data_IF_365232523899
#
_entry.id   IF_365232523899
#
_cell.length_a   1.000
_cell.length_b   1.000
_cell.length_c   1.000
_cell.angle_alpha   90.00
_cell.angle_beta   90.00
_cell.angle_gamma   90.00
#
_symmetry.space_group_name_H-M   'P 1'
#
loop_
_entity.id
_entity.type
_entity.pdbx_description
1 polymer ?
#
# COMPACT_ATOMS: atom_id res chain seq x y z
N UNK A 1 84.34 28.07 10.47
CA UNK A 1 84.24 28.47 12.21
C UNK A 1 82.92 27.44 12.99
N UNK A 2 83.33 26.16 13.18
CA UNK A 2 81.77 25.22 13.21
C UNK A 2 80.51 25.85 14.49
N UNK A 3 79.81 25.02 13.78
CA UNK A 3 78.86 24.93 14.91
C UNK A 3 77.25 23.93 14.48
N UNK A 4 77.49 22.41 15.03
CA UNK A 4 76.47 21.56 15.78
C UNK A 4 75.19 21.51 14.92
N UNK A 5 74.75 20.32 14.20
CA UNK A 5 73.59 19.81 13.52
C UNK A 5 73.40 19.23 14.66
N UNK A 6 72.09 19.54 15.39
CA UNK A 6 70.95 18.76 15.87
C UNK A 6 70.69 17.52 15.38
N UNK A 7 70.64 16.55 15.29
CA UNK A 7 69.96 15.25 15.38
C UNK A 7 68.52 15.45 15.54
N UNK A 8 67.32 15.15 14.98
CA UNK A 8 66.42 14.93 15.05
C UNK A 8 65.60 13.97 14.25
N UNK A 9 65.39 12.13 15.25
CA UNK A 9 65.28 11.48 15.00
C UNK A 9 63.42 11.42 14.87
N UNK A 10 62.78 11.25 13.55
CA UNK A 10 61.35 10.98 13.21
C UNK A 10 61.04 9.61 14.23
N UNK A 11 60.12 10.00 15.39
CA UNK A 11 59.55 8.82 15.64
C UNK A 11 58.11 8.17 15.01
N UNK A 12 58.41 7.14 14.31
CA UNK A 12 57.62 6.55 13.02
C UNK A 12 56.75 5.84 14.03
N UNK A 13 55.26 6.33 14.27
CA UNK A 13 54.47 5.71 14.24
C UNK A 13 53.40 4.80 13.95
N UNK A 14 53.51 3.52 13.56
CA UNK A 14 53.39 2.78 12.65
C UNK A 14 51.71 2.63 13.36
N UNK A 15 50.82 3.20 12.88
CA UNK A 15 49.12 2.78 13.34
C UNK A 15 49.13 1.76 12.66
N UNK A 16 49.21 0.60 13.50
CA UNK A 16 48.20 -0.64 12.95
C UNK A 16 46.69 -0.44 12.69
N UNK A 17 46.19 -0.22 11.54
CA UNK A 17 44.97 -0.54 11.07
C UNK A 17 44.14 -1.68 11.36
N UNK A 18 43.89 -2.18 12.59
CA UNK A 18 42.84 -3.57 12.92
C UNK A 18 41.53 -3.34 11.65
N UNK A 19 42.02 -4.46 10.71
CA UNK A 19 40.97 -4.18 9.66
C UNK A 19 39.87 -5.23 10.49
N UNK A 20 38.74 -4.74 10.99
CA UNK A 20 37.78 -5.21 11.52
C UNK A 20 37.23 -6.28 10.43
N UNK A 21 37.07 -7.56 10.54
CA UNK A 21 36.26 -8.54 9.60
C UNK A 21 34.82 -8.33 10.10
N UNK A 22 34.57 -7.19 9.14
CA UNK A 22 32.83 -6.85 9.06
C UNK A 22 32.35 -8.03 8.61
N UNK A 23 31.51 -9.25 8.75
CA UNK A 23 30.26 -9.94 7.61
C UNK A 23 30.16 -9.32 6.85
N UNK A 24 29.95 -10.04 5.72
CA UNK A 24 29.19 -9.57 4.62
C UNK A 24 28.07 -9.03 4.58
N UNK A 25 27.47 -7.49 3.97
CA UNK A 25 26.20 -7.20 4.57
C UNK A 25 25.05 -8.29 3.71
N UNK A 26 24.01 -8.55 4.65
CA UNK A 26 23.65 -9.33 4.33
C UNK A 26 22.38 -9.27 3.09
N UNK A 27 21.52 -9.93 2.40
CA UNK A 27 21.04 -9.45 1.52
C UNK A 27 20.27 -8.46 1.28
N UNK A 28 20.01 -7.87 0.23
CA UNK A 28 19.04 -6.36 0.56
C UNK A 28 17.49 -6.30 0.62
N UNK A 29 17.34 -5.68 1.90
CA UNK A 29 15.86 -6.08 1.96
C UNK A 29 14.96 -5.94 0.55
N UNK A 30 13.53 -7.12 0.99
CA UNK A 30 12.68 -7.21 -0.08
C UNK A 30 11.67 -7.01 0.27
N UNK A 31 10.80 -6.87 -0.97
CA UNK A 31 9.43 -7.07 -0.76
C UNK A 31 8.69 -6.63 0.14
N UNK A 32 7.09 -5.98 0.81
CA UNK A 32 6.94 -4.95 1.28
C UNK A 32 6.78 -5.92 2.87
N UNK A 33 7.08 -4.70 3.98
CA UNK A 33 7.77 -4.95 5.50
C UNK A 33 6.51 -4.19 6.07
N UNK A 34 5.98 -4.71 6.96
CA UNK A 34 4.96 -3.82 7.91
C UNK A 34 5.91 -3.15 9.34
N UNK A 35 5.30 -2.11 9.30
CA UNK A 35 6.54 -1.45 10.32
C UNK A 35 5.24 -0.29 10.90
N UNK A 36 5.20 -0.02 12.58
CA UNK A 36 4.54 0.55 13.58
C UNK A 36 5.14 1.81 14.03
N UNK A 37 5.18 2.73 13.90
CA UNK A 37 5.47 3.92 14.87
C UNK A 37 4.53 3.89 16.07
N UNK A 38 5.19 4.76 17.10
CA UNK A 38 4.07 4.80 18.45
C UNK A 38 3.45 5.70 18.29
N UNK A 39 1.99 5.56 18.35
CA UNK A 39 0.79 6.25 18.40
C UNK A 39 0.84 7.46 18.72
N UNK A 40 -0.08 8.60 18.44
CA UNK A 40 -0.43 9.68 19.50
C UNK A 40 -1.20 9.30 20.33
N UNK A 41 -1.46 9.68 21.57
CA UNK A 41 -2.33 9.49 22.39
C UNK A 41 -3.74 9.39 22.18
N UNK A 42 -4.16 10.08 21.37
CA UNK A 42 -5.65 9.79 20.86
C UNK A 42 -5.68 8.62 19.90
N UNK A 43 -5.11 8.35 19.09
CA UNK A 43 -4.42 7.24 17.73
C UNK A 43 -4.44 6.13 18.81
N UNK A 44 -3.87 5.68 19.63
CA UNK A 44 -3.63 4.43 20.74
C UNK A 44 -4.52 3.21 20.51
N UNK A 45 -5.72 3.35 20.47
CA UNK A 45 -7.22 2.64 20.18
C UNK A 45 -6.82 2.13 18.73
N UNK A 46 -6.63 2.90 17.75
CA UNK A 46 -7.17 2.51 16.49
C UNK A 46 -5.11 1.86 16.12
N UNK A 47 -4.21 2.21 16.49
CA UNK A 47 -3.05 1.43 16.69
C UNK A 47 -3.62 0.16 17.23
N UNK A 48 -3.79 -0.01 18.39
CA UNK A 48 -3.95 -1.63 19.20
C UNK A 48 -5.05 -2.42 18.15
N UNK A 49 -6.16 -1.63 17.27
CA UNK A 49 -6.59 -2.24 16.46
C UNK A 49 -6.13 -3.18 15.39
N UNK A 50 -5.72 -2.02 14.48
CA UNK A 50 -4.25 -2.56 13.61
C UNK A 50 -3.59 -3.90 13.99
N UNK A 51 -2.80 -3.46 14.89
CA UNK A 51 -1.89 -4.78 15.37
C UNK A 51 -2.54 -5.88 16.11
N UNK A 52 -3.85 -5.80 16.61
CA UNK A 52 -4.45 -6.57 17.19
C UNK A 52 -4.89 -7.55 16.01
N UNK A 53 -5.69 -7.13 14.71
CA UNK A 53 -5.61 -7.83 13.39
C UNK A 53 -4.23 -8.22 12.23
N UNK A 54 -3.49 -7.72 12.80
CA UNK A 54 -1.94 -8.05 12.03
C UNK A 54 -2.60 -7.52 10.48
N UNK A 55 -3.41 -6.24 10.28
CA UNK A 55 -3.42 -5.89 9.33
C UNK A 55 -2.71 -5.36 8.13
N UNK A 56 -1.57 -4.67 8.59
CA UNK A 56 -0.30 -4.48 7.89
C UNK A 56 0.32 -5.41 7.25
N UNK A 57 0.25 -6.85 8.50
CA UNK A 57 1.32 -7.81 8.21
C UNK A 57 0.23 -8.99 7.22
N UNK A 58 -0.38 -8.95 7.22
CA UNK A 58 -1.60 -9.83 6.24
C UNK A 58 -1.21 -9.15 5.29
N UNK A 59 -1.64 -8.05 5.08
CA UNK A 59 -1.70 -7.44 3.51
C UNK A 59 -0.23 -7.84 2.44
N UNK A 60 0.72 -7.28 3.77
CA UNK A 60 1.75 -7.79 3.13
C UNK A 60 2.66 -9.25 2.94
N UNK A 61 2.15 -10.12 3.50
CA UNK A 61 2.05 -11.51 3.23
C UNK A 61 1.54 -11.64 2.05
N UNK A 62 0.41 -11.07 1.87
CA UNK A 62 -0.21 -11.59 0.29
C UNK A 62 0.55 -10.76 -0.49
N UNK A 63 0.56 -9.80 -0.35
CA UNK A 63 1.74 -9.22 -1.90
C UNK A 63 2.75 -9.83 -1.85
N UNK A 64 3.27 -9.96 -0.72
CA UNK A 64 5.21 -11.03 -0.68
C UNK A 64 4.73 -13.03 -1.07
N UNK A 65 3.27 -12.99 -1.31
CA UNK A 65 2.96 -14.71 -1.43
C UNK A 65 2.66 -14.23 -3.24
N UNK A 66 2.71 -13.36 -3.56
CA UNK A 66 1.91 -13.03 -5.21
C UNK A 66 3.13 -12.80 -5.54
N UNK A 67 3.89 -11.54 -5.15
CA UNK A 67 5.24 -11.16 -5.84
C UNK A 67 6.44 -11.31 -5.41
N UNK A 68 7.49 -11.38 -6.38
CA UNK A 68 8.78 -11.01 -5.80
C UNK A 68 9.34 -9.91 -6.34
N UNK A 69 9.42 -8.79 -5.24
CA UNK A 69 9.79 -7.49 -5.78
C UNK A 69 11.58 -7.58 -5.28
N UNK A 70 11.83 -6.92 -5.99
CA UNK A 70 13.42 -6.82 -6.04
C UNK A 70 14.16 -6.15 -4.59
N UNK A 71 13.51 -5.04 -4.30
CA UNK A 71 12.92 -3.84 -3.50
C UNK A 71 12.24 -4.19 -2.25
N UNK A 72 12.44 -3.68 -1.33
CA UNK A 72 11.46 -3.12 0.05
C UNK A 72 11.21 -1.72 -0.28
N UNK A 73 9.35 -2.14 -0.35
CA UNK A 73 8.77 -1.22 0.42
C UNK A 73 7.97 -1.13 1.66
N UNK A 74 7.95 -0.23 2.20
CA UNK A 74 7.69 0.11 3.77
C UNK A 74 5.69 0.09 4.23
N UNK A 75 5.51 -0.62 4.97
CA UNK A 75 4.08 -0.80 4.95
C UNK A 75 4.05 0.01 6.48
N UNK A 76 4.24 1.51 6.95
CA UNK A 76 3.90 2.08 7.64
C UNK A 76 2.78 2.32 8.47
N UNK A 77 2.39 1.96 9.38
CA UNK A 77 1.29 2.49 10.20
C UNK A 77 1.77 3.60 11.43
N UNK A 78 1.40 4.98 11.26
CA UNK A 78 1.58 5.99 12.07
C UNK A 78 0.28 7.04 11.93
N UNK A 79 0.72 7.99 13.34
CA UNK A 79 -0.29 8.81 12.73
C UNK A 79 -0.15 9.76 11.99
N UNK A 80 -0.95 10.76 11.32
CA UNK A 80 -0.51 11.20 10.03
C UNK A 80 -1.02 12.72 10.45
N UNK A 81 -2.05 13.28 11.45
CA UNK A 81 -2.16 14.50 11.71
C UNK A 81 -3.39 14.77 10.83
N UNK A 82 -3.99 14.12 10.23
CA UNK A 82 -5.28 14.65 8.68
C UNK A 82 -4.36 14.71 7.29
N UNK A 83 -2.83 14.16 7.21
CA UNK A 83 -2.68 13.72 5.80
C UNK A 83 -3.34 12.91 4.98
N UNK A 84 -4.01 12.21 5.97
CA UNK A 84 -4.54 10.30 5.21
C UNK A 84 -3.24 9.32 4.98
N UNK A 85 -3.99 8.38 4.83
CA UNK A 85 -3.24 7.14 3.95
C UNK A 85 -2.98 7.50 2.55
N UNK A 86 -1.45 7.01 2.10
CA UNK A 86 -1.01 7.29 1.08
C UNK A 86 0.42 6.55 0.71
N UNK A 87 0.69 6.84 -0.94
CA UNK A 87 1.90 5.90 -0.95
C UNK A 87 2.74 7.08 -1.23
N UNK A 88 4.12 7.27 -0.93
CA UNK A 88 4.96 8.20 -0.65
C UNK A 88 6.11 7.30 -1.64
N UNK A 89 6.64 7.81 -3.07
CA UNK A 89 7.48 7.60 -3.81
C UNK A 89 9.07 7.97 -3.52
N UNK A 90 9.05 9.13 -2.52
CA UNK A 90 10.73 9.50 -2.74
C UNK A 90 11.03 8.29 -1.58
N UNK A 91 10.40 7.96 -0.86
CA UNK A 91 10.67 6.80 0.23
C UNK A 91 10.20 5.30 0.37
N UNK A 92 9.43 5.31 -0.62
CA UNK A 92 8.63 4.17 -0.85
C UNK A 92 8.05 3.35 0.24
N UNK A 93 7.31 4.19 0.27
CA UNK A 93 6.94 4.03 1.68
C UNK A 93 5.01 4.18 1.58
N UNK A 94 3.96 3.23 1.72
CA UNK A 94 2.91 2.97 2.05
C UNK A 94 2.81 3.72 3.66
N UNK A 95 1.83 4.45 4.09
CA UNK A 95 1.54 5.47 4.73
C UNK A 95 0.09 4.86 5.27
N UNK A 96 0.04 4.05 6.55
CA UNK A 96 -1.61 3.85 6.65
C UNK A 96 -1.55 4.66 7.97
N UNK A 97 -2.70 5.44 8.30
CA UNK A 97 -2.61 6.46 9.37
C UNK A 97 -3.84 6.09 10.28
N UNK A 98 -3.02 5.85 11.32
CA UNK A 98 -4.08 5.75 12.29
C UNK A 98 -5.79 6.68 12.55
N UNK A 99 -5.41 7.77 12.01
CA UNK A 99 -6.65 8.89 12.41
C UNK A 99 -7.58 8.12 11.45
N UNK A 100 -7.24 7.79 10.01
CA UNK A 100 -8.25 7.24 9.01
C UNK A 100 -9.52 6.38 9.77
N UNK A 101 -9.02 5.52 10.64
CA UNK A 101 -9.91 4.63 11.17
C UNK A 101 -10.66 5.20 11.70
N UNK A 102 -11.05 6.58 12.31
CA UNK A 102 -11.98 7.26 12.79
C UNK A 102 -13.07 7.69 11.75
N UNK A 103 -13.08 8.20 10.50
CA UNK A 103 -13.62 8.34 9.62
C UNK A 103 -14.43 7.08 8.96
N UNK A 104 -13.48 6.24 8.80
CA UNK A 104 -13.98 5.03 8.40
C UNK A 104 -15.20 4.13 9.04
N UNK A 105 -14.85 4.29 10.66
CA UNK A 105 -15.90 3.93 11.88
C UNK A 105 -16.85 5.08 11.03
N UNK A 106 -16.92 5.81 11.27
CA UNK A 106 -18.06 7.07 10.45
C UNK A 106 -19.08 6.07 9.34
N UNK A 107 -18.20 5.37 8.08
CA UNK A 107 -18.95 4.93 7.36
C UNK A 107 -19.34 3.49 7.61
N UNK A 108 -18.93 3.11 8.18
CA UNK A 108 -19.01 1.74 8.53
C UNK A 108 -19.77 1.09 10.00
N UNK A 109 -20.23 -0.18 10.05
CA UNK A 109 -20.69 -0.29 11.69
C UNK A 109 -20.31 -1.10 12.74
N UNK A 110 -19.53 -2.13 11.69
CA UNK A 110 -18.46 -3.64 12.51
C UNK A 110 -17.04 -3.23 12.66
N UNK A 111 -16.31 -3.25 13.42
CA UNK A 111 -15.07 -3.44 13.62
C UNK A 111 -13.80 -4.55 12.12
N UNK A 112 -15.22 -5.28 11.56
CA UNK A 112 -14.51 -6.10 10.44
C UNK A 112 -14.65 -5.37 9.48
N UNK A 113 -15.81 -4.63 9.62
CA UNK A 113 -16.30 -3.79 8.00
C UNK A 113 -14.84 -2.69 8.21
N UNK A 114 -14.47 -2.08 9.05
CA UNK A 114 -13.25 -1.13 9.74
C UNK A 114 -12.16 -2.11 8.87
N UNK A 115 -11.62 -3.12 9.08
CA UNK A 115 -10.58 -3.72 8.62
C UNK A 115 -11.00 -4.48 7.20
N UNK A 116 -11.71 -3.99 6.95
CA UNK A 116 -12.11 -4.93 5.29
C UNK A 116 -11.89 -3.50 4.40
N UNK A 117 -12.19 -1.92 4.52
CA UNK A 117 -12.16 -0.76 4.22
C UNK A 117 -10.59 -0.68 4.41
N UNK A 118 -10.26 -0.85 5.52
CA UNK A 118 -8.51 -0.28 5.54
C UNK A 118 -7.80 -1.52 4.44
N UNK A 119 -8.14 -2.88 4.38
CA UNK A 119 -7.41 -3.50 3.59
C UNK A 119 -7.48 -3.36 2.21
N UNK A 120 -8.47 -2.70 1.83
CA UNK A 120 -9.07 -1.99 0.39
C UNK A 120 -8.19 -1.23 0.33
N UNK A 121 -7.62 0.06 1.22
CA UNK A 121 -6.68 1.37 1.03
C UNK A 121 -5.42 0.84 0.92
N UNK A 122 -4.85 -0.32 2.07
CA UNK A 122 -3.62 -0.91 1.87
C UNK A 122 -3.19 -1.27 0.55
N UNK A 123 -4.24 -2.01 -0.38
CA UNK A 123 -3.80 -2.77 -1.33
C UNK A 123 -4.10 -1.76 -3.11
N UNK A 124 -4.90 -0.69 -2.61
CA UNK A 124 -5.18 0.63 -3.08
C UNK A 124 -3.59 1.28 -3.63
N UNK A 125 -3.02 1.25 -2.14
CA UNK A 125 -1.45 2.04 -2.01
C UNK A 125 -0.39 1.21 -2.63
N UNK A 126 -0.29 -0.03 -2.34
CA UNK A 126 0.30 -0.88 -3.23
C UNK A 126 0.24 -0.93 -4.66
N UNK A 127 -0.98 -0.55 -5.07
CA UNK A 127 -1.24 -0.30 -6.82
C UNK A 127 -0.14 1.06 -6.70
N UNK A 128 -0.04 2.16 -5.95
CA UNK A 128 0.44 3.24 -6.47
C UNK A 128 2.13 2.87 -6.37
N UNK A 129 2.77 1.97 -5.07
CA UNK A 129 3.82 1.51 -5.20
C UNK A 129 3.94 0.71 -6.07
N UNK A 130 3.28 -0.49 -6.90
CA UNK A 130 4.08 -0.87 -8.04
C UNK A 130 4.07 -0.38 -9.38
N UNK A 131 3.00 0.96 -9.36
CA UNK A 131 3.29 1.89 -10.96
C UNK A 131 4.55 2.17 -10.63
N UNK A 132 5.18 3.53 -9.29
CA UNK A 132 5.99 3.55 -9.44
C UNK A 132 7.33 2.87 -9.45
N UNK A 133 7.15 1.59 -9.14
CA UNK A 133 8.47 0.87 -9.09
C UNK A 133 8.74 -0.05 -10.34
N UNK A 134 7.51 -0.25 -11.03
CA UNK A 134 7.44 -0.49 -12.58
C UNK A 134 7.86 0.76 -13.59
N UNK A 135 7.59 1.81 -13.12
CA UNK A 135 7.82 2.81 -14.12
C UNK A 135 6.06 2.74 -15.06
N UNK A 136 5.57 2.30 -14.70
CA UNK A 136 4.06 2.12 -15.61
C UNK A 136 3.73 3.38 -15.82
N UNK A 137 3.47 3.44 -17.40
CA UNK A 137 2.84 4.83 -17.96
C UNK A 137 1.26 4.87 -18.08
N UNK A 138 1.12 5.60 -16.79
CA UNK A 138 -0.62 5.78 -16.95
C UNK A 138 -0.61 7.42 -17.22
N UNK A 139 -1.51 7.75 -17.78
CA UNK A 139 -2.19 8.73 -19.02
C UNK A 139 -2.15 9.98 -17.72
N UNK A 140 -1.91 10.49 -16.73
CA UNK A 140 -2.00 10.91 -15.28
C UNK A 140 -2.64 10.41 -14.40
N UNK A 141 -3.22 11.29 -13.46
CA UNK A 141 -3.08 10.87 -11.76
C UNK A 141 -4.54 10.27 -11.74
N UNK A 142 -5.63 10.72 -12.40
CA UNK A 142 -6.94 10.11 -12.31
C UNK A 142 -6.56 8.74 -13.03
N UNK A 143 -5.93 8.44 -14.18
CA UNK A 143 -5.53 6.75 -14.18
C UNK A 143 -4.79 5.71 -13.65
N UNK A 144 -3.86 6.71 -12.81
CA UNK A 144 -3.27 6.13 -11.65
C UNK A 144 -3.75 5.67 -10.68
N UNK A 145 -5.13 6.37 -10.14
CA UNK A 145 -5.77 5.93 -8.95
C UNK A 145 -7.14 4.74 -9.44
N UNK A 146 -7.18 5.32 -10.85
CA UNK A 146 -8.09 4.16 -11.45
C UNK A 146 -7.60 2.99 -11.44
N UNK A 147 -6.08 2.75 -11.66
CA UNK A 147 -5.23 1.62 -11.56
C UNK A 147 -5.16 0.42 -10.47
N UNK A 148 -4.98 2.16 -9.07
CA UNK A 148 -4.91 1.75 -7.92
C UNK A 148 -5.84 1.07 -7.38
N UNK A 149 -7.22 1.18 -7.75
CA UNK A 149 -8.82 0.83 -7.25
C UNK A 149 -8.96 -0.70 -7.86
N UNK A 150 -8.23 -0.79 -9.23
CA UNK A 150 -8.37 -2.11 -9.80
C UNK A 150 -7.21 -3.38 -9.32
N UNK A 151 -6.18 -2.46 -8.58
CA UNK A 151 -5.67 -3.66 -8.31
C UNK A 151 -5.61 -4.27 -7.10
N UNK A 152 -6.42 -2.77 -6.27
CA UNK A 152 -6.88 -3.42 -4.72
C UNK A 152 -8.52 -4.90 -5.15
N UNK A 153 -9.10 -4.41 -5.92
CA UNK A 153 -10.39 -5.72 -6.59
C UNK A 153 -9.41 -6.60 -6.97
N UNK A 154 -8.43 -6.34 -7.47
CA UNK A 154 -7.22 -7.55 -8.00
C UNK A 154 -6.70 -8.48 -6.62
N UNK A 155 -6.40 -8.00 -5.92
CA UNK A 155 -5.99 -8.64 -4.76
C UNK A 155 -6.76 -8.80 -3.78
N UNK A 156 -8.47 -7.94 -3.13
CA UNK A 156 -9.43 -8.91 -2.64
C UNK A 156 -9.87 -10.08 -3.37
N UNK A 157 -10.36 -9.87 -4.78
CA UNK A 157 -10.80 -11.22 -5.32
C UNK A 157 -9.82 -12.40 -5.39
N UNK A 158 -8.50 -12.27 -5.25
CA UNK A 158 -7.41 -13.49 -4.86
C UNK A 158 -7.68 -13.98 -3.71
N UNK A 159 -8.36 -13.37 -3.03
CA UNK A 159 -8.19 -13.81 -1.56
C UNK A 159 -9.08 -14.76 -1.41
N UNK A 160 -10.53 -14.68 -2.29
CA UNK A 160 -11.69 -15.67 -2.31
C UNK A 160 -12.88 -15.11 -1.32
N UNK A 161 -13.41 -15.32 -1.30
CA UNK A 161 -14.74 -15.37 -0.79
C UNK A 161 -14.71 -14.08 0.77
N UNK A 162 -13.56 -13.97 1.40
CA UNK A 162 -13.35 -12.95 2.29
C UNK A 162 -13.33 -11.36 1.99
N UNK A 163 -11.78 -11.56 1.05
CA UNK A 163 -11.63 -11.14 0.41
C UNK A 163 -12.77 -10.23 -1.03
N UNK A 164 -13.53 -10.81 -1.09
CA UNK A 164 -14.91 -10.41 -2.21
C UNK A 164 -15.79 -9.97 -1.30
N UNK A 165 -16.11 -9.96 0.27
CA UNK A 165 -16.65 -9.42 1.44
C UNK A 165 -15.93 -8.50 1.42
N UNK A 166 -14.75 -7.90 1.68
CA UNK A 166 -13.74 -6.64 1.92
C UNK A 166 -14.38 -5.78 0.53
N UNK A 167 -14.10 -6.16 -0.64
CA UNK A 167 -14.27 -5.24 -1.88
C UNK A 167 -15.71 -4.73 -1.85
N UNK A 168 -17.29 -5.85 -1.44
CA UNK A 168 -17.93 -5.34 -1.65
C UNK A 168 -17.95 -4.19 -0.25
N UNK A 169 -18.15 -4.42 1.07
CA UNK A 169 -17.47 -3.45 1.83
C UNK A 169 -17.17 -1.90 1.75
N UNK A 170 -15.81 -2.23 0.86
CA UNK A 170 -15.06 -0.58 0.51
C UNK A 170 -16.08 -0.71 -0.29
N UNK A 171 -16.79 -0.67 -1.42
CA UNK A 171 -17.39 -0.40 -2.16
C UNK A 171 -18.61 0.59 -1.90
N UNK A 172 -19.14 -0.21 -0.68
CA UNK A 172 -20.40 -0.03 0.51
C UNK A 172 -20.48 1.50 0.67
N UNK A 173 -19.01 1.43 1.58
CA UNK A 173 -18.04 2.28 2.23
C UNK A 173 -18.49 3.76 1.55
N UNK A 174 -17.51 3.67 0.34
CA UNK A 174 -17.59 4.82 -1.08
C UNK A 174 -19.03 5.44 -1.63
N UNK A 175 -19.83 4.28 -1.39
CA UNK A 175 -21.29 5.22 -1.87
C UNK A 175 -21.98 5.95 -0.50
N UNK A 176 -21.57 5.57 0.73
CA UNK A 176 -22.15 6.25 1.57
C UNK A 176 -20.55 7.74 1.84
N UNK A 177 -19.93 7.79 1.24
CA UNK A 177 -19.06 8.49 0.84
C UNK A 177 -19.85 10.28 0.70
N UNK A 178 -19.53 11.37 1.25
CA UNK A 178 -20.43 12.31 0.84
C UNK A 178 -19.60 13.40 -0.16
N UNK A 179 -19.94 13.53 -1.23
CA UNK A 179 -18.91 13.92 -2.45
C UNK A 179 -18.44 15.21 -2.01
N UNK A 180 -16.94 15.42 -2.33
CA UNK A 180 -16.37 16.45 -1.77
C UNK A 180 -16.91 17.75 -2.82
N UNK A 181 -17.61 18.91 -2.24
CA UNK A 181 -17.96 20.17 -3.30
C UNK A 181 -16.59 20.89 -3.75
N UNK A 182 -14.96 20.18 -3.72
CA UNK A 182 -14.18 20.88 -4.59
C UNK A 182 -13.67 20.02 -5.28
N UNK A 183 -14.40 18.89 -6.04
CA UNK A 183 -13.77 18.09 -6.73
C UNK A 183 -13.05 18.55 -7.51
N UNK A 184 -12.75 19.71 -7.95
CA UNK A 184 -11.63 19.94 -9.58
C UNK A 184 -10.38 19.73 -9.04
N UNK A 185 -10.10 18.73 -7.72
CA UNK A 185 -8.59 18.66 -7.19
C UNK A 185 -8.37 17.78 -6.63
N UNK A 186 -9.48 16.92 -6.00
CA UNK A 186 -9.44 15.31 -6.05
C UNK A 186 -9.10 14.81 -7.41
N UNK A 187 -7.70 13.73 -7.02
CA UNK A 187 -7.23 12.80 -8.46
C UNK A 187 -8.24 11.51 -8.13
N UNK A 188 -9.03 11.35 -7.24
CA UNK A 188 -9.76 10.26 -6.95
C UNK A 188 -10.83 10.47 -8.23
N UNK A 189 -11.69 9.69 -8.24
CA UNK A 189 -13.28 9.38 -8.87
C UNK A 189 -14.26 9.56 -7.62
N UNK A 190 -14.97 10.83 -7.95
CA UNK A 190 -16.16 10.55 -7.38
C UNK A 190 -16.49 9.19 -6.14
N UNK A 191 -16.84 9.40 -5.20
CA UNK A 191 -16.45 8.36 -4.36
C UNK A 191 -18.01 7.42 -5.04
N UNK A 192 -19.38 7.86 -5.66
CA UNK A 192 -20.48 6.83 -6.09
C UNK A 192 -19.37 6.39 -7.51
N UNK A 193 -18.59 6.77 -8.22
CA UNK A 193 -18.40 6.08 -9.36
C UNK A 193 -17.03 5.15 -9.18
N UNK A 194 -16.43 5.51 -7.95
CA UNK A 194 -15.57 4.02 -7.26
C UNK A 194 -16.36 3.04 -6.67
N UNK A 195 -17.23 3.40 -6.09
CA UNK A 195 -18.16 2.37 -5.73
C UNK A 195 -19.31 1.61 -6.93
N UNK A 196 -19.26 1.98 -7.43
CA UNK A 196 -19.81 1.32 -8.99
C UNK A 196 -19.05 0.38 -9.54
N UNK A 197 -17.67 0.62 -9.68
CA UNK A 197 -16.22 0.35 -10.29
C UNK A 197 -15.87 -0.81 -9.47
N UNK A 198 -16.04 -1.08 -7.88
CA UNK A 198 -15.68 -1.84 -7.35
C UNK A 198 -16.49 -3.12 -7.53
N UNK A 199 -17.85 -2.82 -7.38
CA UNK A 199 -18.87 -3.93 -7.70
C UNK A 199 -18.99 -4.39 -9.03
N UNK A 200 -18.77 -3.93 -9.90
CA UNK A 200 -18.59 -4.09 -11.92
C UNK A 200 -17.40 -5.27 -11.72
N UNK A 201 -16.20 -5.15 -10.90
CA UNK A 201 -15.26 -6.03 -10.86
C UNK A 201 -15.10 -7.20 -9.81
N UNK A 202 -16.19 -6.85 -8.90
CA UNK A 202 -16.55 -8.02 -7.87
C UNK A 202 -18.01 -8.61 -8.54
N UNK A 203 -18.70 -8.41 -9.31
CA UNK A 203 -19.48 -8.95 -10.12
C UNK A 203 -19.63 -9.96 -10.97
N UNK A 204 -18.18 -9.10 -12.07
CA UNK A 204 -17.27 -9.44 -13.30
C UNK A 204 -16.70 -11.01 -13.28
N UNK A 205 -16.08 -10.89 -11.84
CA UNK A 205 -15.32 -11.48 -11.01
C UNK A 205 -15.64 -13.24 -11.13
N UNK A 206 -17.24 -13.09 -10.46
CA UNK A 206 -17.77 -14.20 -10.27
C UNK A 206 -19.45 -13.87 -9.94
N UNK A 207 -20.07 -13.84 -11.38
CA UNK A 207 -21.50 -13.42 -11.39
C UNK A 207 -22.03 -14.19 -10.41
N UNK A 208 -21.82 -15.52 -10.10
CA UNK A 208 -23.16 -16.77 -9.78
C UNK A 208 -23.02 -16.08 -8.26
N UNK A 209 -21.89 -15.81 -7.43
CA UNK A 209 -22.07 -16.02 -6.14
C UNK A 209 -22.07 -14.17 -5.91
N UNK A 210 -22.31 -13.53 -6.66
CA UNK A 210 -23.08 -12.05 -6.66
C UNK A 210 -24.32 -11.87 -7.33
N UNK A 211 -24.94 -12.64 -7.60
CA UNK A 211 -26.24 -12.44 -8.91
C UNK A 211 -27.31 -11.32 -7.96
N UNK A 212 -27.07 -10.48 -6.89
CA UNK A 212 -27.81 -9.75 -6.36
C UNK A 212 -27.17 -8.41 -6.56
N UNK A 213 -25.79 -8.41 -7.49
CA UNK A 213 -25.45 -7.43 -7.96
C UNK A 213 -25.69 -7.06 -9.66
N UNK A 214 -26.55 -8.56 -10.36
CA UNK A 214 -26.53 -8.38 -11.92
C UNK A 214 -27.41 -7.60 -12.33
N UNK A 215 -28.54 -6.53 -11.84
CA UNK A 215 -29.38 -5.40 -12.16
C UNK A 215 -28.04 -4.07 -12.02
N UNK A 216 -27.48 -4.29 -10.91
CA UNK A 216 -26.66 -2.70 -10.11
C UNK A 216 -25.78 -2.94 -11.62
N UNK A 217 -25.13 -3.85 -12.04
CA UNK A 217 -24.06 -4.18 -12.56
C UNK A 217 -24.29 -4.51 -14.02
N UNK A 218 -25.19 -3.82 -14.90
CA UNK A 218 -25.59 -3.80 -16.18
C UNK A 218 -25.09 -2.66 -17.30
N UNK A 219 -24.27 -3.27 -17.87
CA UNK A 219 -23.40 -2.41 -19.23
C UNK A 219 -22.19 -1.81 -18.19
N UNK A 220 -21.47 -2.71 -17.22
CA UNK A 220 -20.46 -2.10 -16.18
C UNK A 220 -19.23 -1.48 -17.24
N UNK A 221 -17.98 -0.65 -16.42
CA UNK A 221 -17.36 -0.51 -16.78
C UNK A 221 -16.68 -0.19 -15.42
N UNK A 222 -15.63 -0.20 -15.45
CA UNK A 222 -14.21 -1.36 -15.89
C UNK A 222 -15.24 -2.51 -15.74
N UNK A 223 -15.03 -3.57 -16.50
CA UNK A 223 -14.66 -5.02 -16.49
C UNK A 223 -13.64 -5.98 -16.00
N UNK A 224 -13.80 -6.74 -15.59
CA UNK A 224 -13.19 -7.87 -14.40
C UNK A 224 -12.00 -8.72 -15.54
N UNK A 225 -12.11 -8.86 -16.57
CA UNK A 225 -11.25 -9.92 -17.44
C UNK A 225 -10.32 -8.51 -17.42
N UNK A 226 -10.45 -7.20 -18.28
CA UNK A 226 -9.68 -6.15 -18.46
C UNK A 226 -8.78 -5.91 -17.24
N UNK A 227 -9.10 -5.63 -16.38
CA UNK A 227 -8.63 -5.13 -15.05
C UNK A 227 -7.83 -6.04 -14.71
N UNK A 228 -7.78 -7.24 -14.36
CA UNK A 228 -7.41 -8.66 -13.82
C UNK A 228 -5.80 -8.56 -15.20
N UNK A 229 -5.75 -8.52 -16.58
CA UNK A 229 -5.62 -9.30 -17.24
C UNK A 229 -4.56 -7.68 -17.94
N UNK A 230 -5.33 -6.60 -17.31
CA UNK A 230 -3.87 -5.20 -17.10
C UNK A 230 -3.01 -5.65 -16.31
N UNK A 231 -3.43 -6.02 -15.01
CA UNK A 231 -2.49 -6.31 -13.75
C UNK A 231 -1.38 -6.90 -13.89
N UNK A 232 -2.15 -8.01 -14.46
CA UNK A 232 -1.41 -9.26 -14.89
C UNK A 232 -0.61 -9.36 -15.73
N UNK A 233 -0.22 -8.42 -16.68
CA UNK A 233 0.52 -7.97 -17.70
C UNK A 233 2.01 -7.44 -17.21
N UNK A 234 1.19 -6.38 -16.41
CA UNK A 234 2.24 -5.51 -15.58
C UNK A 234 2.94 -5.99 -14.89
N UNK A 235 2.55 -7.11 -13.95
CA UNK A 235 3.18 -7.58 -13.02
C UNK A 235 4.16 -8.67 -13.25
N UNK A 236 3.66 -9.48 -14.67
CA UNK A 236 4.59 -10.55 -15.49
C UNK A 236 6.39 -10.73 -14.63
N UNK A 237 6.73 -9.42 -14.86
CA UNK A 237 8.45 -9.53 -14.17
C UNK A 237 8.47 -9.59 -12.80
N UNK A 238 7.25 -9.63 -12.17
CA UNK A 238 7.25 -9.94 -10.47
C UNK A 238 6.50 -10.80 -10.28
N UNK A 239 5.84 -11.65 -10.64
CA UNK A 239 4.79 -12.49 -10.53
C UNK A 239 5.58 -14.16 -9.83
N UNK A 240 5.22 -14.31 -8.79
CA UNK A 240 5.63 -15.72 -8.30
C UNK A 240 5.27 -17.19 -9.02
#
# INVERSE_FOLDING_TARGET
>A
MSRRWKTLVPSVSVLLALAGCGAPPGPAPRGFAPRYEEPAAADAAHARFLRARRLPERAADALNAYLDLPYQVTVLARSCAGEGSGYDPETRRIELCYDDLTQERELVTTDEEVADVMTETLYHEAGHALVDVLDLPYGGDRAEEDAADRFAALMLIREGPDGERALRTAAEAYARTPPDPDDGRDEHAPPAARAAAHLCLLHGAAPERHADLADRTRGCTPTWPQARDAWTHDLAPLLR
#
